data_IF_516546236113
#
_entry.id   IF_516546236113
#
_cell.length_a   1.000
_cell.length_b   1.000
_cell.length_c   1.000
_cell.angle_alpha   90.00
_cell.angle_beta   90.00
_cell.angle_gamma   90.00
#
_symmetry.space_group_name_H-M   'P 1'
#
loop_
_entity.id
_entity.type
_entity.pdbx_description
1 polymer ?
#
# COMPACT_ATOMS: atom_id res chain seq x y z
N UNK A 1 -18.09 -8.48 -2.12
CA UNK A 1 -17.57 -7.92 -2.95
C UNK A 1 -16.12 -7.70 -3.39
N UNK A 2 -16.37 -7.99 -4.69
CA UNK A 2 -14.87 -7.86 -5.48
C UNK A 2 -14.21 -6.27 -6.08
N UNK A 3 -12.80 -6.02 -5.12
CA UNK A 3 -12.84 -4.60 -5.83
C UNK A 3 -11.90 -4.74 -7.07
N UNK A 4 -12.19 -4.56 -8.16
CA UNK A 4 -11.22 -4.48 -9.56
C UNK A 4 -11.07 -5.46 -9.38
N UNK A 5 -12.22 -6.44 -9.73
CA UNK A 5 -11.40 -8.27 -10.43
C UNK A 5 -11.21 -8.82 -9.07
N UNK A 6 -11.04 -8.59 -7.62
CA UNK A 6 -9.61 -9.04 -7.07
C UNK A 6 -10.89 -9.70 -6.02
N UNK A 7 -10.38 -10.99 -5.99
CA UNK A 7 -10.99 -12.15 -4.54
C UNK A 7 -10.92 -11.89 -3.86
N UNK A 8 -12.39 -11.63 -3.07
CA UNK A 8 -12.55 -11.51 -1.09
C UNK A 8 -11.36 -11.49 -0.39
N UNK A 9 -11.04 -13.09 -0.60
CA UNK A 9 -9.63 -13.35 0.19
C UNK A 9 -8.62 -13.42 -0.49
N UNK A 10 -8.29 -12.22 -1.49
CA UNK A 10 -6.96 -11.58 -2.16
C UNK A 10 -6.95 -10.43 -1.09
N UNK A 11 -8.19 -9.93 -1.24
CA UNK A 11 -8.36 -8.89 -0.09
C UNK A 11 -8.10 -8.98 1.27
N UNK A 12 -8.45 -9.60 1.87
CA UNK A 12 -8.65 -10.06 3.44
C UNK A 12 -7.00 -9.95 3.68
N UNK A 13 -6.22 -11.05 2.88
CA UNK A 13 -4.88 -11.49 2.81
C UNK A 13 -4.20 -10.08 2.77
N UNK A 14 -4.16 -9.33 1.61
CA UNK A 14 -3.47 -8.20 1.76
C UNK A 14 -3.67 -7.09 3.13
N UNK A 15 -5.12 -7.26 3.39
CA UNK A 15 -5.26 -6.18 4.45
C UNK A 15 -4.58 -7.24 5.65
N UNK A 16 -4.46 -8.27 6.53
CA UNK A 16 -4.03 -8.93 6.74
C UNK A 16 -2.19 -8.75 7.17
N UNK A 17 -2.03 -9.08 5.86
CA UNK A 17 -0.80 -9.04 5.72
C UNK A 17 0.14 -7.46 6.11
N UNK A 18 -0.36 -6.31 5.80
CA UNK A 18 -0.64 -5.00 6.23
C UNK A 18 -0.94 -4.19 7.48
N UNK A 19 -2.03 -5.33 7.94
CA UNK A 19 -2.47 -4.55 9.87
C UNK A 19 -1.09 -4.99 10.41
N UNK A 20 -1.28 -3.72 11.62
CA UNK A 20 -0.57 -3.59 12.77
C UNK A 20 1.60 -3.84 12.34
N UNK A 21 1.58 -3.39 11.12
CA UNK A 21 3.77 -3.95 10.46
C UNK A 21 3.94 -3.04 11.46
N UNK A 22 4.95 -3.73 12.43
CA UNK A 22 6.20 -2.60 12.84
C UNK A 22 7.35 -3.31 11.88
N UNK A 23 8.62 -1.82 11.98
CA UNK A 23 9.46 -1.84 11.03
C UNK A 23 10.98 -1.80 11.64
N UNK A 24 11.75 -2.07 11.39
CA UNK A 24 13.27 -1.68 12.13
C UNK A 24 14.21 -1.25 10.64
N UNK A 25 15.20 0.00 10.93
CA UNK A 25 15.83 0.18 9.94
C UNK A 25 17.26 -0.20 10.47
N UNK A 26 18.14 -1.10 9.35
CA UNK A 26 19.26 -1.03 9.57
C UNK A 26 20.25 -0.51 9.36
N UNK A 27 21.26 0.56 10.03
CA UNK A 27 22.39 0.88 9.36
C UNK A 27 24.04 0.66 10.08
N UNK A 28 24.91 0.38 9.50
CA UNK A 28 26.18 0.05 10.10
C UNK A 28 25.75 -1.02 10.94
N UNK A 29 25.37 -2.39 10.82
CA UNK A 29 25.24 -3.20 11.17
C UNK A 29 24.18 -2.93 12.60
N UNK A 30 24.07 -2.02 12.88
CA UNK A 30 23.05 -1.86 14.02
C UNK A 30 21.51 -1.77 13.64
N UNK A 31 21.26 -2.35 14.72
CA UNK A 31 19.17 -2.06 14.54
C UNK A 31 18.50 -1.11 15.28
N UNK A 32 17.71 -0.17 14.88
CA UNK A 32 16.85 0.95 15.48
C UNK A 32 16.16 -0.07 16.13
N UNK A 33 15.99 1.18 17.09
CA UNK A 33 14.15 0.73 17.94
C UNK A 33 12.96 0.24 17.11
N UNK A 34 11.96 -1.12 16.93
CA UNK A 34 10.88 -0.80 16.64
C UNK A 34 9.89 0.21 16.00
N UNK A 35 9.31 0.38 15.76
CA UNK A 35 8.49 1.53 15.02
C UNK A 35 7.12 0.98 14.57
N UNK A 36 5.98 1.51 14.89
CA UNK A 36 4.59 0.97 14.12
C UNK A 36 4.88 1.65 12.43
N UNK A 37 4.38 0.66 12.05
CA UNK A 37 3.62 1.75 10.35
C UNK A 37 2.22 2.10 10.80
N UNK A 38 2.48 3.09 10.18
CA UNK A 38 1.13 4.08 10.52
C UNK A 38 0.76 4.55 8.55
N UNK A 39 1.58 4.44 7.94
CA UNK A 39 0.87 4.60 6.68
C UNK A 39 2.01 4.03 5.21
N UNK A 40 1.92 4.33 4.18
CA UNK A 40 2.45 3.62 3.07
C UNK A 40 2.51 2.11 2.69
N UNK A 41 3.54 1.87 2.03
CA UNK A 41 3.68 0.57 1.88
C UNK A 41 5.68 0.69 1.73
N UNK A 42 5.94 -1.29 1.76
CA UNK A 42 6.88 -1.78 2.36
C UNK A 42 7.54 -1.40 0.60
N UNK A 43 8.79 -0.59 0.68
CA UNK A 43 9.67 -0.88 0.26
C UNK A 43 10.13 -1.75 -0.15
N UNK A 44 10.36 -2.18 -1.68
CA UNK A 44 11.27 -3.56 -2.36
C UNK A 44 10.28 -5.06 -2.45
N UNK A 45 9.19 -4.51 -1.68
CA UNK A 45 7.96 -5.73 -1.54
C UNK A 45 7.22 -5.65 -2.74
N UNK A 46 6.85 -6.59 -3.14
CA UNK A 46 6.70 -7.18 -4.79
C UNK A 46 5.11 -6.17 -4.76
N UNK A 47 3.96 -6.83 -3.86
CA UNK A 47 2.68 -6.07 -3.17
C UNK A 47 2.80 -4.37 -3.12
N UNK A 48 4.13 -4.07 -2.64
CA UNK A 48 3.63 -2.68 -2.42
C UNK A 48 3.61 -1.63 -3.60
N UNK A 49 3.98 -2.51 -5.43
CA UNK A 49 4.27 -1.86 -6.44
C UNK A 49 2.63 -1.43 -6.98
N UNK A 50 2.37 -2.97 -6.87
CA UNK A 50 0.76 -2.74 -7.31
C UNK A 50 0.08 -1.76 -6.76
N UNK A 51 -0.12 -2.32 -5.10
CA UNK A 51 -0.73 -1.50 -4.29
C UNK A 51 -0.61 0.14 -4.21
N UNK A 52 0.61 0.77 -5.21
CA UNK A 52 1.19 2.31 -4.49
C UNK A 52 0.10 3.08 -6.25
N UNK A 53 0.20 1.88 -6.94
CA UNK A 53 -0.31 1.96 -8.46
C UNK A 53 -1.88 2.00 -8.27
N UNK A 54 -2.30 1.16 -7.86
CA UNK A 54 -3.52 1.34 -7.92
C UNK A 54 -4.39 2.38 -6.62
N UNK A 55 -3.23 2.96 -6.02
CA UNK A 55 -4.02 3.86 -4.98
C UNK A 55 -3.52 5.59 -5.96
N UNK A 56 -2.07 5.43 -6.46
CA UNK A 56 -2.30 6.43 -7.45
C UNK A 56 -3.11 6.73 -8.56
N UNK A 57 -3.72 5.59 -9.07
CA UNK A 57 -4.88 5.38 -10.20
C UNK A 57 -6.15 5.95 -9.42
N UNK A 58 -6.37 5.60 -8.06
CA UNK A 58 -7.72 5.99 -7.63
C UNK A 58 -7.57 7.22 -7.50
N UNK A 59 -6.29 8.01 -7.05
CA UNK A 59 -6.14 9.08 -6.45
C UNK A 59 -6.34 10.43 -7.99
N UNK A 60 -5.89 9.88 -9.38
CA UNK A 60 -5.86 10.33 -10.17
C UNK A 60 -7.25 10.28 -10.89
N UNK A 61 -8.18 9.74 -10.89
CA UNK A 61 -9.52 9.21 -11.44
C UNK A 61 -10.02 10.21 -10.72
N UNK A 62 -9.81 10.68 -9.04
CA UNK A 62 -10.71 11.20 -8.73
C UNK A 62 -10.50 12.72 -8.78
N UNK A 63 -9.21 13.17 -8.86
CA UNK A 63 -8.73 14.21 -9.04
C UNK A 63 -8.84 14.94 -10.72
N UNK A 64 -9.04 14.00 -11.81
CA UNK A 64 -9.54 13.89 -12.70
C UNK A 64 -11.30 14.25 -13.10
N UNK A 65 -12.09 13.61 -12.11
CA UNK A 65 -13.44 13.30 -12.12
C UNK A 65 -13.87 14.84 -12.23
N UNK A 66 -13.51 15.84 -12.10
CA UNK A 66 -13.92 17.17 -12.12
C UNK A 66 -13.57 18.07 -13.19
N UNK A 67 -12.18 17.76 -14.17
CA UNK A 67 -12.24 18.35 -15.10
C UNK A 67 -12.83 17.88 -16.38
N UNK A 68 -13.53 18.24 -16.44
CA UNK A 68 -14.39 18.06 -18.09
C UNK A 68 -13.13 18.09 -19.14
N UNK A 69 -13.33 16.74 -19.97
CA UNK A 69 -12.49 16.34 -20.79
C UNK A 69 -12.54 17.39 -22.27
N UNK A 70 -11.51 17.98 -22.60
CA UNK A 70 -11.67 18.26 -23.87
C UNK A 70 -12.88 17.74 -24.90
#
# INVERSE_FOLDING_TARGET
>A
MELDGLPAKSIALIKAYYRSTTARVLVDKILSQSFEIRSGVRQGCILSHILFNYAIDWILRKALHGSGGV
#
